data_IF_632998006592
#
_entry.id   IF_632998006592
#
_cell.length_a   1.000
_cell.length_b   1.000
_cell.length_c   1.000
_cell.angle_alpha   90.00
_cell.angle_beta   90.00
_cell.angle_gamma   90.00
#
_symmetry.space_group_name_H-M   'P 1'
#
loop_
_entity.id
_entity.type
_entity.pdbx_description
1 polymer ?
#
# COMPACT_ATOMS: atom_id res chain seq x y z
N UNK A 1 -33.54 -15.83 48.49
CA UNK A 1 -33.01 -14.75 49.70
C UNK A 1 -33.71 -13.35 49.05
N UNK A 2 -34.65 -13.00 48.85
CA UNK A 2 -35.66 -11.69 48.40
C UNK A 2 -34.82 -10.49 48.72
N UNK A 3 -33.69 -10.25 48.15
CA UNK A 3 -33.39 -8.63 48.31
C UNK A 3 -34.49 -7.43 47.60
N UNK A 4 -34.84 -6.36 48.64
CA UNK A 4 -36.04 -5.56 47.84
C UNK A 4 -34.69 -4.98 46.98
N UNK A 5 -35.32 -4.97 45.89
CA UNK A 5 -35.19 -4.45 44.56
C UNK A 5 -35.05 -2.63 45.13
N UNK A 6 -33.88 -1.88 44.95
CA UNK A 6 -33.92 -0.54 45.06
C UNK A 6 -34.61 -0.06 44.07
N UNK A 7 -35.80 0.49 43.45
CA UNK A 7 -36.66 1.10 42.29
C UNK A 7 -37.06 2.06 43.02
N UNK A 8 -37.37 3.40 42.46
CA UNK A 8 -37.98 4.52 42.70
C UNK A 8 -38.92 5.08 41.51
N UNK A 9 -39.62 5.73 41.75
CA UNK A 9 -40.44 6.66 40.76
C UNK A 9 -39.64 8.03 40.98
N UNK A 10 -39.04 8.49 39.99
CA UNK A 10 -38.25 10.34 39.32
C UNK A 10 -38.80 10.78 38.48
N UNK A 11 -38.93 11.74 38.60
CA UNK A 11 -40.17 12.83 37.52
C UNK A 11 -41.00 11.96 36.35
N UNK A 12 -41.27 10.51 37.00
CA UNK A 12 -42.16 10.21 35.84
C UNK A 12 -41.69 8.95 35.52
N UNK A 13 -40.61 8.41 35.85
CA UNK A 13 -39.63 7.48 35.37
C UNK A 13 -38.85 6.67 36.23
N UNK A 14 -39.16 5.06 35.83
CA UNK A 14 -38.88 3.92 36.88
C UNK A 14 -37.17 4.45 37.39
N UNK A 15 -36.72 4.37 38.28
CA UNK A 15 -35.00 4.62 38.23
C UNK A 15 -34.91 3.26 38.96
N UNK A 16 -33.91 2.79 38.85
CA UNK A 16 -32.74 1.77 39.42
C UNK A 16 -31.66 2.30 40.25
N UNK A 17 -31.11 1.56 41.54
CA UNK A 17 -29.82 2.60 42.05
C UNK A 17 -28.79 1.75 41.38
N UNK A 18 -27.72 2.30 41.28
CA UNK A 18 -26.32 1.52 40.74
C UNK A 18 -25.87 0.21 41.21
N UNK A 19 -26.06 -0.32 42.05
CA UNK A 19 -26.36 -1.51 42.19
C UNK A 19 -27.59 -2.76 41.81
N UNK A 20 -28.29 -2.06 41.68
CA UNK A 20 -29.32 -3.24 40.77
C UNK A 20 -29.23 -3.08 39.15
N UNK A 21 -28.77 -2.15 38.54
CA UNK A 21 -28.25 -1.52 37.42
C UNK A 21 -26.69 -2.55 36.90
N UNK A 22 -26.09 -2.43 38.29
CA UNK A 22 -24.99 -3.60 37.84
C UNK A 22 -25.57 -4.80 37.73
N UNK A 23 -26.36 -5.52 38.53
CA UNK A 23 -27.04 -6.68 38.45
C UNK A 23 -27.87 -6.71 36.99
N UNK A 24 -28.92 -5.94 36.60
CA UNK A 24 -29.45 -6.03 35.26
C UNK A 24 -28.59 -6.08 34.21
N UNK A 25 -27.40 -5.29 33.95
CA UNK A 25 -26.65 -5.15 32.94
C UNK A 25 -25.31 -6.10 32.84
N UNK A 26 -25.57 -7.26 34.58
CA UNK A 26 -24.17 -7.83 34.48
C UNK A 26 -22.63 -7.09 34.13
N UNK A 27 -22.50 -6.01 34.88
CA UNK A 27 -21.41 -5.40 34.76
C UNK A 27 -20.83 -4.84 36.21
N UNK A 28 -19.66 -4.90 36.23
CA UNK A 28 -18.58 -4.11 37.37
C UNK A 28 -19.45 -2.51 37.77
N UNK A 29 -19.46 -2.16 38.57
CA UNK A 29 -20.03 -0.62 39.10
C UNK A 29 -18.57 0.06 38.35
N UNK A 30 -17.29 -0.20 38.07
CA UNK A 30 -16.52 0.59 37.37
C UNK A 30 -16.65 0.56 36.03
N UNK A 31 -17.36 0.01 35.31
CA UNK A 31 -18.45 0.03 33.67
C UNK A 31 -19.16 1.35 34.12
N UNK A 32 -20.39 1.47 34.79
CA UNK A 32 -21.62 2.04 34.95
C UNK A 32 -20.70 3.59 35.61
N UNK A 33 -19.76 3.58 36.32
CA UNK A 33 -19.17 4.97 36.08
C UNK A 33 -17.99 5.10 34.90
N UNK A 34 -17.81 4.70 34.12
CA UNK A 34 -17.37 5.15 32.56
C UNK A 34 -18.40 5.36 31.78
N UNK A 35 -19.73 4.47 32.16
CA UNK A 35 -20.64 5.00 31.40
C UNK A 35 -21.32 6.48 31.43
N UNK A 36 -21.37 6.63 32.59
CA UNK A 36 -21.78 8.21 33.31
C UNK A 36 -20.65 9.20 32.84
N UNK A 37 -19.29 8.72 32.70
CA UNK A 37 -18.06 9.73 32.22
C UNK A 37 -18.44 9.57 30.32
N UNK A 38 -19.13 8.61 29.94
CA UNK A 38 -19.23 8.82 28.49
C UNK A 38 -20.99 9.38 28.20
N UNK A 39 -21.23 10.01 29.29
CA UNK A 39 -22.82 10.72 28.94
C UNK A 39 -23.62 9.70 28.87
N UNK A 40 -23.85 8.77 29.97
CA UNK A 40 -24.95 8.08 30.13
C UNK A 40 -25.94 9.04 31.13
N UNK A 41 -27.04 9.21 30.86
CA UNK A 41 -28.13 10.04 31.77
C UNK A 41 -28.61 9.36 32.94
N UNK A 42 -28.25 10.83 34.32
CA UNK A 42 -28.62 9.60 35.46
C UNK A 42 -29.81 10.85 35.85
N UNK A 43 -30.50 9.98 36.56
CA UNK A 43 -31.66 11.16 36.88
C UNK A 43 -31.63 11.73 38.71
N UNK A 44 -30.72 10.82 39.49
CA UNK A 44 -30.10 11.21 40.66
C UNK A 44 -29.10 11.23 40.92
N UNK A 45 -28.51 11.66 42.27
CA UNK A 45 -26.66 10.58 42.80
C UNK A 45 -27.42 8.94 42.59
N UNK A 46 -26.45 8.24 41.93
CA UNK A 46 -26.65 7.05 42.32
C UNK A 46 -28.30 6.41 41.61
N UNK A 47 -28.52 7.08 40.95
CA UNK A 47 -30.11 6.56 40.51
C UNK A 47 -30.17 7.35 38.69
N UNK A 48 -30.78 5.65 38.57
CA UNK A 48 -30.84 5.82 36.43
C UNK A 48 -32.45 5.73 36.48
N UNK A 49 -32.80 5.76 35.25
CA UNK A 49 -34.40 5.78 34.33
C UNK A 49 -33.64 4.30 33.69
N UNK A 50 -34.35 3.21 34.03
CA UNK A 50 -33.70 2.40 33.28
C UNK A 50 -34.56 2.03 31.33
N UNK A 51 -35.50 2.81 31.52
CA UNK A 51 -35.58 3.24 29.89
C UNK A 51 -34.42 4.13 28.86
N UNK A 52 -33.86 4.74 29.88
CA UNK A 52 -32.97 5.93 29.31
C UNK A 52 -31.83 5.45 29.21
N UNK A 53 -31.46 3.84 30.24
CA UNK A 53 -29.92 3.65 30.37
C UNK A 53 -30.62 2.67 29.15
N UNK A 54 -31.07 1.49 29.13
CA UNK A 54 -31.34 0.62 27.81
C UNK A 54 -31.51 1.36 26.58
N UNK A 55 -31.80 2.58 26.66
CA UNK A 55 -31.72 3.14 25.30
C UNK A 55 -30.52 3.79 24.98
N UNK A 56 -29.36 4.13 25.84
CA UNK A 56 -28.40 4.60 26.06
C UNK A 56 -27.50 3.75 25.56
N UNK A 57 -27.74 2.76 26.27
CA UNK A 57 -27.17 1.48 26.15
C UNK A 57 -26.89 0.55 25.07
N UNK A 58 -28.36 0.69 24.10
CA UNK A 58 -28.06 -0.08 23.02
C UNK A 58 -27.76 0.57 22.05
N UNK A 59 -28.01 2.11 22.01
CA UNK A 59 -27.02 3.06 20.82
C UNK A 59 -25.05 3.50 21.02
N UNK A 60 -24.87 2.81 22.61
CA UNK A 60 -23.39 2.99 22.83
C UNK A 60 -22.66 2.04 22.21
N UNK A 61 -23.51 0.71 22.87
CA UNK A 61 -22.83 -0.94 22.88
C UNK A 61 -22.99 -1.22 21.15
N UNK A 62 -23.74 -0.61 20.45
CA UNK A 62 -23.41 -1.21 18.88
C UNK A 62 -23.72 -2.26 19.12
N UNK A 63 -25.43 -2.55 19.18
CA UNK A 63 -25.91 -3.43 18.00
C UNK A 63 -25.41 -3.13 16.67
N UNK A 64 -24.68 -4.07 16.21
CA UNK A 64 -24.14 -3.44 14.39
C UNK A 64 -25.02 -3.36 13.90
N UNK A 65 -25.10 -1.86 13.50
CA UNK A 65 -25.50 -1.73 12.10
C UNK A 65 -24.13 -1.83 11.36
N UNK A 66 -24.74 -1.86 10.00
CA UNK A 66 -23.23 -2.38 8.89
C UNK A 66 -22.23 -2.08 8.85
N UNK A 67 -21.42 -2.55 9.01
CA UNK A 67 -19.83 -2.30 9.28
C UNK A 67 -19.54 -1.15 8.21
N UNK A 68 -20.72 -1.01 7.02
CA UNK A 68 -20.23 0.33 6.25
C UNK A 68 -21.00 0.98 6.29
N UNK A 69 -21.74 1.60 7.41
CA UNK A 69 -22.66 2.85 7.62
C UNK A 69 -21.62 3.11 8.00
N UNK A 70 -20.78 4.53 7.49
CA UNK A 70 -20.01 5.41 8.47
C UNK A 70 -20.58 6.70 8.97
N UNK A 71 -21.86 6.41 8.49
CA UNK A 71 -22.87 8.09 9.80
C UNK A 71 -23.17 7.43 10.96
N UNK A 72 -22.75 6.37 11.28
CA UNK A 72 -23.27 5.53 12.26
C UNK A 72 -21.99 5.46 13.47
N UNK A 73 -20.77 5.90 13.16
CA UNK A 73 -19.45 5.48 13.89
C UNK A 73 -19.27 6.04 14.90
N UNK A 74 -19.45 6.23 16.12
CA UNK A 74 -18.32 6.99 17.46
C UNK A 74 -17.33 7.86 16.61
N UNK A 75 -16.77 8.34 17.18
CA UNK A 75 -15.69 9.53 17.01
C UNK A 75 -13.96 8.31 17.47
N UNK A 76 -14.55 7.54 18.12
CA UNK A 76 -13.38 6.65 18.90
C UNK A 76 -13.68 5.39 17.92
N UNK A 77 -14.17 5.08 17.11
CA UNK A 77 -14.22 3.85 16.24
C UNK A 77 -13.91 4.75 14.93
N UNK A 78 -13.76 5.76 14.33
CA UNK A 78 -13.57 6.62 13.14
C UNK A 78 -11.99 6.77 13.52
N UNK A 79 -11.71 7.15 14.76
CA UNK A 79 -10.26 7.26 15.33
C UNK A 79 -9.38 5.99 15.00
N UNK A 80 -9.91 5.14 15.26
CA UNK A 80 -9.33 3.67 15.56
C UNK A 80 -9.31 3.26 14.10
N UNK A 81 -10.07 3.29 13.22
CA UNK A 81 -9.98 3.32 11.64
C UNK A 81 -8.64 3.56 10.56
N UNK A 82 -9.06 5.05 11.25
CA UNK A 82 -7.95 5.84 10.47
C UNK A 82 -6.36 5.40 11.25
N UNK A 83 -6.14 5.29 12.12
CA UNK A 83 -5.35 4.50 12.85
C UNK A 83 -4.62 3.41 12.32
N UNK A 84 -5.70 2.52 12.16
CA UNK A 84 -5.64 1.02 11.54
C UNK A 84 -5.03 1.66 9.87
N UNK A 85 -5.63 2.34 9.34
CA UNK A 85 -5.55 2.48 8.07
C UNK A 85 -3.73 3.42 8.24
N UNK A 86 -3.43 3.99 8.83
CA UNK A 86 -2.11 4.84 8.59
C UNK A 86 -1.15 3.81 8.95
N UNK A 87 -1.39 2.71 10.09
CA UNK A 87 -0.39 2.15 10.37
C UNK A 87 -0.04 0.88 8.90
N UNK A 88 -1.29 0.62 8.28
CA UNK A 88 -1.41 -0.74 7.63
C UNK A 88 -0.14 0.55 6.18
N UNK A 89 -0.60 1.38 6.21
CA UNK A 89 0.34 2.75 4.97
C UNK A 89 1.65 2.39 5.18
N UNK A 90 1.84 2.60 6.65
CA UNK A 90 3.34 3.13 6.56
C UNK A 90 4.09 1.39 6.83
N UNK A 91 3.46 0.28 6.95
CA UNK A 91 4.24 -1.01 6.79
C UNK A 91 4.57 -1.13 5.62
N UNK A 92 3.60 -0.73 4.17
CA UNK A 92 3.56 -1.09 3.02
C UNK A 92 5.22 0.30 2.86
N UNK A 93 5.03 1.55 2.99
CA UNK A 93 5.81 2.11 2.45
C UNK A 93 6.94 2.03 3.47
N UNK A 94 7.39 1.28 4.59
CA UNK A 94 8.38 0.55 4.97
C UNK A 94 8.88 -1.06 4.33
N UNK A 95 7.75 -1.68 3.93
CA UNK A 95 8.54 -2.82 2.88
C UNK A 95 8.88 -2.44 1.64
N UNK A 96 8.40 -1.54 1.36
CA UNK A 96 8.80 -0.85 -0.25
C UNK A 96 10.22 -0.19 -0.10
N UNK A 97 10.03 0.45 1.18
CA UNK A 97 12.29 0.73 1.64
C UNK A 97 12.78 0.12 1.55
N UNK A 98 12.21 -1.16 1.91
CA UNK A 98 13.24 -2.06 3.04
C UNK A 98 13.70 -2.85 1.63
N UNK A 99 12.64 -3.15 0.24
CA UNK A 99 13.17 -4.13 -0.56
C UNK A 99 14.21 -3.18 -1.96
N UNK A 100 13.90 -1.71 -1.60
CA UNK A 100 14.79 -1.09 -2.54
C UNK A 100 16.43 -0.81 -1.62
N UNK A 101 16.26 -0.85 -0.55
CA UNK A 101 17.80 -0.85 0.13
C UNK A 101 18.14 -2.35 -0.19
N UNK A 102 17.99 -3.62 0.10
CA UNK A 102 17.86 -4.84 -0.56
C UNK A 102 18.25 -4.83 -1.78
N UNK A 103 18.46 -3.77 -2.62
CA UNK A 103 18.45 -3.57 -3.90
C UNK A 103 17.46 -4.95 -4.95
N UNK A 104 16.82 -5.01 -4.52
CA UNK A 104 15.36 -5.44 -5.57
C UNK A 104 14.48 -4.84 -6.38
N UNK A 105 15.01 -3.43 -6.76
CA UNK A 105 14.78 -2.36 -7.33
C UNK A 105 15.88 -1.39 -7.71
N UNK A 106 15.60 -0.99 -8.88
CA UNK A 106 16.76 -0.36 -9.77
C UNK A 106 15.65 0.89 -10.05
N UNK A 107 16.25 2.21 -9.67
CA UNK A 107 15.17 3.74 -10.64
C UNK A 107 15.57 3.61 -12.33
N UNK A 108 14.39 3.43 -12.61
CA UNK A 108 14.50 3.87 -13.65
C UNK A 108 14.79 4.68 -14.78
N UNK A 109 15.87 5.48 -14.30
CA UNK A 109 16.61 6.72 -14.33
C UNK A 109 18.14 6.16 -14.74
N UNK A 110 18.09 5.52 -13.64
CA UNK A 110 19.71 4.81 -13.40
C UNK A 110 19.34 3.94 -14.87
N UNK A 111 18.49 2.78 -15.05
CA UNK A 111 18.15 1.92 -15.95
C UNK A 111 18.70 3.18 -16.83
N UNK A 112 18.01 3.38 -17.54
CA UNK A 112 17.90 4.11 -18.98
C UNK A 112 19.42 4.72 -18.81
N UNK A 113 19.90 5.68 -18.39
CA UNK A 113 21.13 6.12 -18.39
C UNK A 113 22.32 5.38 -18.75
N UNK A 114 22.27 3.87 -17.85
CA UNK A 114 23.46 2.96 -18.07
C UNK A 114 23.33 2.00 -19.48
N UNK A 115 21.81 1.96 -19.86
CA UNK A 115 21.27 1.02 -21.34
C UNK A 115 22.08 2.48 -22.23
N UNK A 116 21.86 3.69 -22.25
CA UNK A 116 22.03 4.56 -23.46
C UNK A 116 23.76 4.73 -23.61
N UNK A 117 24.51 4.50 -22.26
CA UNK A 117 26.21 4.62 -22.58
C UNK A 117 26.56 3.30 -22.98
N UNK A 118 25.96 2.09 -22.49
CA UNK A 118 25.85 0.91 -23.31
C UNK A 118 25.70 0.58 -24.57
N UNK A 119 24.79 1.00 -24.99
CA UNK A 119 24.42 1.26 -26.34
C UNK A 119 25.15 2.25 -27.49
N UNK A 120 25.56 3.40 -26.92
CA UNK A 120 26.80 4.39 -27.17
C UNK A 120 28.18 3.38 -27.31
N UNK A 121 28.22 2.65 -26.60
CA UNK A 121 29.71 1.77 -26.55
C UNK A 121 29.98 1.00 -27.24
N UNK A 122 28.91 0.32 -27.42
CA UNK A 122 28.19 -0.92 -28.63
C UNK A 122 28.67 -0.12 -30.10
N UNK A 123 27.52 0.78 -30.53
CA UNK A 123 27.71 1.19 -31.46
C UNK A 123 28.79 1.55 -31.74
N UNK A 124 30.18 2.04 -31.20
CA UNK A 124 31.32 2.23 -31.62
C UNK A 124 32.53 1.34 -31.36
N UNK A 125 32.04 0.42 -30.75
CA UNK A 125 32.86 -0.57 -31.33
C UNK A 125 32.50 -2.08 -32.10
N UNK A 126 31.33 -2.04 -32.57
CA UNK A 126 30.88 -2.52 -33.81
C UNK A 126 31.29 -1.82 -34.96
N UNK A 127 31.35 -0.09 -35.29
CA UNK A 127 31.57 0.48 -36.54
C UNK A 127 32.90 0.66 -36.62
N UNK A 128 33.65 0.14 -35.49
CA UNK A 128 35.17 -0.37 -35.76
C UNK A 128 35.74 -1.53 -36.14
N UNK A 129 35.03 -2.78 -36.78
CA UNK A 129 35.38 -3.68 -36.72
C UNK A 129 35.91 -3.78 -38.60
N UNK A 130 34.78 -3.30 -39.19
CA UNK A 130 35.36 -2.82 -40.63
C UNK A 130 36.18 -2.32 -41.14
N UNK A 131 37.00 -1.24 -40.52
CA UNK A 131 38.37 -0.82 -40.61
C UNK A 131 39.41 -1.84 -40.19
N UNK A 132 39.10 -2.01 -38.82
CA UNK A 132 40.26 -3.40 -38.35
C UNK A 132 40.63 -4.62 -39.65
N UNK A 133 39.28 -5.01 -39.75
CA UNK A 133 39.38 -5.91 -40.64
C UNK A 133 40.32 -5.76 -41.50
N UNK A 134 39.92 -4.84 -42.58
CA UNK A 134 40.45 -4.06 -43.44
C UNK A 134 41.90 -3.83 -43.89
N UNK A 135 42.24 -3.84 -42.65
CA UNK A 135 43.46 -3.10 -42.54
C UNK A 135 44.34 -4.62 -42.00
N UNK A 136 43.92 -5.72 -41.04
CA UNK A 136 44.65 -6.96 -41.14
C UNK A 136 44.53 -7.82 -42.65
N UNK A 137 43.28 -7.65 -43.80
CA UNK A 137 43.46 -8.17 -44.83
C UNK A 137 44.31 -7.33 -45.83
N UNK A 138 44.32 -6.59 -45.55
CA UNK A 138 45.01 -5.88 -46.91
C UNK A 138 46.74 -5.78 -47.59
N UNK A 139 47.23 -6.77 -46.80
CA UNK A 139 48.39 -7.57 -46.82
C UNK A 139 48.48 -8.84 -48.23
N UNK A 140 47.17 -9.12 -48.21
CA UNK A 140 47.13 -10.21 -48.97
C UNK A 140 45.89 -9.94 -49.84
N UNK A 141 45.37 -9.11 -50.14
CA UNK A 141 44.33 -8.71 -51.51
C UNK A 141 44.87 -7.57 -52.07
N UNK A 142 43.96 -7.22 -53.04
CA UNK A 142 44.09 -6.05 -53.84
C UNK A 142 43.17 -4.97 -53.63
N UNK A 143 43.56 -3.43 -53.74
CA UNK A 143 42.84 -2.56 -52.61
C UNK A 143 41.61 -2.30 -53.44
N UNK A 144 41.27 -2.92 -54.09
CA UNK A 144 39.64 -3.10 -54.48
C UNK A 144 38.75 -3.95 -53.72
N UNK A 145 39.43 -5.33 -53.88
CA UNK A 145 38.56 -6.38 -52.63
C UNK A 145 38.90 -5.80 -51.03
N UNK A 146 39.98 -5.34 -50.49
CA UNK A 146 39.62 -5.00 -49.53
C UNK A 146 38.35 -4.15 -49.42
N UNK A 147 38.71 -2.60 -50.02
CA UNK A 147 37.50 -1.79 -50.01
C UNK A 147 35.92 -2.60 -49.61
N UNK A 148 35.81 -3.55 -50.70
CA UNK A 148 34.56 -3.88 -51.00
C UNK A 148 34.04 -4.54 -49.88
N UNK A 149 35.09 -5.33 -49.05
CA UNK A 149 34.79 -6.38 -47.93
C UNK A 149 34.84 -5.49 -47.02
N UNK A 150 35.64 -4.39 -46.45
CA UNK A 150 35.12 -3.48 -45.59
C UNK A 150 33.87 -2.81 -45.67
N UNK A 151 33.54 -2.34 -46.68
CA UNK A 151 32.20 -1.87 -46.89
C UNK A 151 31.12 -2.47 -46.60
N UNK A 152 31.08 -3.99 -47.29
CA UNK A 152 30.18 -5.17 -46.95
C UNK A 152 29.64 -5.66 -45.57
N UNK A 153 30.72 -5.31 -44.41
CA UNK A 153 31.06 -5.52 -43.41
C UNK A 153 30.33 -4.00 -42.81
N UNK A 154 30.64 -3.08 -43.21
CA UNK A 154 29.88 -1.95 -42.51
C UNK A 154 28.54 -1.68 -42.65
N UNK A 155 28.35 -2.27 -43.86
CA UNK A 155 26.35 -2.39 -44.58
C UNK A 155 26.09 -3.42 -43.24
N UNK A 156 26.41 -4.17 -42.97
CA UNK A 156 25.84 -5.96 -42.46
C UNK A 156 25.54 -5.15 -41.35
N UNK A 157 26.45 -4.68 -40.61
CA UNK A 157 27.16 -4.15 -39.42
C UNK A 157 25.94 -2.99 -39.11
N UNK A 158 25.75 -2.32 -40.12
CA UNK A 158 24.61 -1.25 -39.73
C UNK A 158 23.07 -1.41 -40.15
N UNK A 159 22.94 -2.56 -41.02
CA UNK A 159 21.88 -2.94 -40.96
C UNK A 159 21.31 -3.87 -39.81
N UNK A 160 22.36 -4.62 -38.53
CA UNK A 160 22.20 -5.66 -37.89
C UNK A 160 21.69 -4.44 -37.04
N UNK A 161 22.44 -3.28 -36.44
CA UNK A 161 22.42 -2.13 -35.85
C UNK A 161 21.06 -1.71 -35.42
N UNK A 162 20.78 -1.89 -36.94
CA UNK A 162 19.35 -0.49 -37.21
C UNK A 162 17.83 -1.90 -36.51
N UNK A 163 18.13 -2.93 -37.08
CA UNK A 163 17.32 -4.01 -36.37
C UNK A 163 17.12 -3.85 -35.33
N UNK A 164 18.16 -4.01 -34.33
CA UNK A 164 18.31 -4.32 -33.01
C UNK A 164 17.86 -2.97 -32.22
N UNK A 165 17.93 -1.51 -33.22
CA UNK A 165 17.21 -0.16 -32.08
C UNK A 165 15.62 -0.21 -32.92
N UNK A 166 14.82 -1.34 -34.11
CA UNK A 166 13.67 -0.89 -33.66
C UNK A 166 12.99 -1.87 -33.83
N UNK A 167 13.45 -3.20 -33.41
CA UNK A 167 12.46 -4.25 -33.01
C UNK A 167 13.27 -5.35 -32.03
N UNK A 168 14.53 -4.32 -31.28
CA UNK A 168 14.91 -5.21 -30.63
C UNK A 168 14.88 -7.12 -30.77
N UNK A 169 15.35 -7.33 -31.91
CA UNK A 169 15.58 -8.91 -32.41
C UNK A 169 16.40 -8.29 -33.72
N UNK A 170 17.53 -9.44 -34.39
CA UNK A 170 18.16 -9.17 -35.35
C UNK A 170 17.40 -10.98 -36.02
N UNK A 171 17.31 -10.45 -37.38
CA UNK A 171 16.74 -11.25 -38.15
C UNK A 171 17.75 -11.58 -39.33
N UNK A 172 19.00 -12.66 -39.15
CA UNK A 172 19.86 -12.98 -39.65
C UNK A 172 19.24 -13.49 -41.21
N UNK A 173 19.54 -12.99 -42.42
CA UNK A 173 19.38 -13.38 -44.12
C UNK A 173 19.74 -14.55 -44.17
N UNK A 174 18.47 -15.41 -44.28
CA UNK A 174 18.87 -16.95 -45.19
C UNK A 174 18.96 -16.78 -46.27
N UNK A 175 20.29 -17.47 -46.17
CA UNK A 175 21.16 -17.61 -47.81
C UNK A 175 20.36 -18.91 -48.21
#
# INVERSE_FOLDING_TARGET
MGGKVRAKMIDGALCIATSELCEVFNVHRNTIAQWERNGMPKKARGWYSLKDTIKWVTDNRGVKKNPDDEEGMTLSQQKLKYEAQLKEQQAEAATLKNAISKGEYIRREDVVSELQRFFISLRRSMGGFSRKIAMEISPYLEPEQVRLIEQNIADTTNAALLQLSVRGVYDAKKD
#
